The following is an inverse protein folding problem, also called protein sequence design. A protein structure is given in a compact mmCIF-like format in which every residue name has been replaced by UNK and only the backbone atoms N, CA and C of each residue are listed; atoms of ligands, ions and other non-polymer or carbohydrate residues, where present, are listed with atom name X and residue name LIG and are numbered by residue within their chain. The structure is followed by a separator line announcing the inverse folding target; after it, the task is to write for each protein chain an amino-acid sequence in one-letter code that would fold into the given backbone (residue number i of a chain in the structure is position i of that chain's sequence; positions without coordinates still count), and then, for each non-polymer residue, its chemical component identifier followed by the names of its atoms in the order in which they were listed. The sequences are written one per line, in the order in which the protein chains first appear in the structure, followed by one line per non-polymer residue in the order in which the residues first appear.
data_IF_285227453045
#
_entry.id   IF_285227453045
#
_cell.length_a   1.000
_cell.length_b   1.000
_cell.length_c   1.000
_cell.angle_alpha   90.00
_cell.angle_beta   90.00
_cell.angle_gamma   90.00
#
_symmetry.space_group_name_H-M   'P 1'
#
loop_
_entity.id
_entity.type
_entity.pdbx_description
1 polymer ?
#
# COMPACT_ATOMS: atom_id res chain seq x y z
N UNK A 1 4.53 -14.00 -4.04
CA UNK A 1 5.58 -13.15 -3.66
C UNK A 1 6.63 -13.30 -2.82
N UNK A 2 7.74 -12.85 -2.31
CA UNK A 2 8.17 -12.38 -0.72
C UNK A 2 7.24 -11.14 -0.58
N UNK A 3 7.33 -11.51 1.43
CA UNK A 3 7.04 -10.29 2.03
C UNK A 3 7.29 -8.73 1.51
N UNK A 4 8.71 -8.98 1.58
CA UNK A 4 10.18 -7.65 1.22
C UNK A 4 9.42 -7.18 -0.55
N UNK A 5 9.39 -8.26 -1.44
CA UNK A 5 9.11 -8.06 -2.37
C UNK A 5 7.57 -7.33 -2.67
N UNK A 6 6.41 -7.68 -1.88
CA UNK A 6 5.61 -6.63 -1.69
C UNK A 6 5.39 -5.57 -1.31
N UNK A 7 6.42 -5.28 -0.27
CA UNK A 7 6.56 -3.97 0.35
C UNK A 7 7.33 -2.72 -0.47
N UNK A 8 8.12 -3.70 -1.11
CA UNK A 8 8.76 -2.93 -2.41
C UNK A 8 8.12 -1.99 -3.30
N UNK A 9 6.99 -3.01 -3.83
CA UNK A 9 6.07 -3.03 -5.00
C UNK A 9 5.17 -1.35 -4.78
N UNK A 10 4.79 -1.93 -3.38
CA UNK A 10 3.85 -0.85 -2.34
C UNK A 10 4.04 0.36 -2.40
N UNK A 11 5.49 0.54 -2.01
CA UNK A 11 6.55 1.49 -2.11
C UNK A 11 6.51 2.34 -3.09
N UNK A 12 6.96 1.50 -4.21
CA UNK A 12 6.82 2.01 -5.25
C UNK A 12 5.42 3.17 -6.00
N UNK A 13 4.45 2.21 -5.99
CA UNK A 13 3.01 2.27 -6.14
C UNK A 13 2.42 3.64 -5.40
N UNK A 14 3.01 3.50 -3.66
CA UNK A 14 2.81 4.93 -2.95
C UNK A 14 3.06 5.92 -3.76
N UNK A 15 4.56 5.77 -3.90
CA UNK A 15 5.62 7.27 -4.25
C UNK A 15 4.66 7.35 -6.08
N UNK A 16 4.21 6.92 -6.68
CA UNK A 16 4.03 7.19 -7.71
C UNK A 16 2.20 7.61 -7.68
N UNK A 17 1.66 7.17 -6.83
CA UNK A 17 0.11 7.68 -6.54
C UNK A 17 0.03 9.14 -5.64
N UNK A 18 1.34 9.34 -4.56
CA UNK A 18 1.01 10.07 -3.89
C UNK A 18 2.09 11.48 -4.49
N UNK A 19 2.79 11.12 -5.27
CA UNK A 19 3.33 11.74 -6.08
C UNK A 19 5.07 12.31 -5.05
N UNK A 20 5.24 10.87 -4.41
CA UNK A 20 6.29 10.81 -2.97
C UNK A 20 7.98 10.19 -3.72
N UNK A 21 8.64 10.56 -2.65
CA UNK A 21 10.05 10.11 -3.28
C UNK A 21 9.76 8.51 -2.26
N UNK A 22 9.89 7.38 -3.03
CA UNK A 22 10.03 6.34 -2.33
C UNK A 22 11.23 5.95 -1.70
N UNK A 23 12.83 6.98 -2.00
CA UNK A 23 13.45 6.88 -0.92
C UNK A 23 13.50 7.03 0.83
N UNK A 24 12.20 7.55 0.68
CA UNK A 24 11.95 8.38 2.23
C UNK A 24 11.16 7.50 2.52
N UNK A 25 10.00 6.64 1.97
CA UNK A 25 9.36 5.25 2.59
C UNK A 25 10.03 4.26 3.11
N UNK A 26 9.46 3.49 4.21
CA UNK A 26 9.73 2.01 4.04
C UNK A 26 8.72 1.50 4.88
N UNK A 27 9.41 0.48 5.16
CA UNK A 27 8.19 -0.82 5.75
C UNK A 27 7.24 -0.60 6.93
N UNK A 28 7.77 0.23 7.58
CA UNK A 28 7.02 0.96 8.89
C UNK A 28 6.28 1.76 8.75
N UNK A 29 6.63 2.37 7.59
CA UNK A 29 5.75 4.14 7.05
C UNK A 29 4.58 4.33 7.64
N UNK A 30 3.96 5.37 8.57
CA UNK A 30 2.59 5.56 8.43
C UNK A 30 2.17 6.04 7.31
N UNK A 31 1.17 5.51 6.25
CA UNK A 31 1.12 6.22 5.24
C UNK A 31 0.02 6.86 5.03
N UNK A 32 -0.72 7.35 6.32
CA UNK A 32 -1.94 7.77 6.67
C UNK A 32 -1.02 9.20 6.94
N UNK A 33 -0.02 9.18 7.93
CA UNK A 33 0.66 10.37 8.71
C UNK A 33 1.27 11.19 7.84
N UNK A 34 2.07 10.56 6.80
CA UNK A 34 3.35 10.96 6.05
C UNK A 34 2.81 11.22 4.51
N UNK A 35 1.87 10.47 4.01
CA UNK A 35 1.59 10.38 2.78
C UNK A 35 -0.11 11.44 2.39
N UNK A 36 -0.89 11.22 3.31
CA UNK A 36 -1.90 12.10 3.83
C UNK A 36 -3.10 10.94 3.50
N UNK A 37 -4.37 11.57 4.31
CA UNK A 37 -5.60 10.73 3.90
C UNK A 37 -6.68 11.24 2.61
N UNK A 38 -5.92 11.52 1.25
CA UNK A 38 -7.03 12.27 0.05
C UNK A 38 -7.22 10.81 -0.08
N UNK A 39 -8.70 11.11 -0.47
CA UNK A 39 -9.31 9.81 -0.93
C UNK A 39 -9.16 9.08 -2.40
N UNK A 40 -8.72 10.44 -3.34
CA UNK A 40 -8.10 9.74 -4.79
C UNK A 40 -6.67 9.23 -4.27
N UNK A 41 -5.98 9.13 -3.19
CA UNK A 41 -4.85 8.79 -3.59
C UNK A 41 -4.98 7.02 -2.89
N UNK A 42 -6.49 6.83 -2.37
CA UNK A 42 -6.52 6.08 -0.94
C UNK A 42 -7.19 5.00 -2.62
N UNK A 43 -7.91 5.74 -3.10
CA UNK A 43 -8.67 4.94 -4.69
C UNK A 43 -7.50 4.44 -5.32
N UNK A 44 -6.36 5.90 -5.33
CA UNK A 44 -5.12 4.66 -6.53
C UNK A 44 -4.23 3.74 -5.80
N UNK A 45 -4.42 3.59 -4.61
CA UNK A 45 -3.36 2.49 -3.74
C UNK A 45 -4.12 0.98 -3.93
N UNK A 46 -5.73 1.18 -4.05
CA UNK A 46 -6.41 0.23 -3.53
C UNK A 46 -6.52 0.36 -5.34
N UNK A 47 -6.22 -0.01 -6.50
CA UNK A 47 -6.78 0.30 -7.67
C UNK A 47 -4.77 -0.63 -7.97
N UNK A 48 -4.06 0.22 -7.89
CA UNK A 48 -2.77 -0.69 -7.86
C UNK A 48 -2.17 -2.15 -7.24
N UNK A 49 -2.81 -2.40 -6.11
CA UNK A 49 -2.72 -3.35 -5.53
C UNK A 49 -3.67 -4.51 -5.84
N UNK A 50 -4.75 -3.73 -6.64
CA UNK A 50 -6.00 -4.91 -6.71
C UNK A 50 -5.24 -5.86 -7.93
N UNK A 51 -4.48 -4.75 -8.85
CA UNK A 51 -4.35 -4.88 -10.24
C UNK A 51 -2.25 -5.63 -10.17
N UNK A 52 -1.86 -5.69 -9.33
CA UNK A 52 -1.08 -6.27 -9.05
C UNK A 52 -0.66 -7.56 -8.35
N UNK A 53 -1.80 -7.69 -7.18
CA UNK A 53 -1.67 -8.90 -6.19
C UNK A 53 -2.77 -10.00 -6.43
N UNK A 54 -3.78 -9.41 -7.18
CA UNK A 54 -4.88 -10.00 -7.78
C UNK A 54 -5.57 -10.02 -6.46
N UNK A 55 -5.70 -9.41 -5.03
CA UNK A 55 -6.69 -9.11 -4.02
C UNK A 55 -7.49 -8.69 -4.64
N UNK A 56 -8.50 -8.78 -3.25
CA UNK A 56 -9.18 -7.20 -2.92
C UNK A 56 -9.07 -6.60 -1.93
N UNK A 57 -9.39 -5.14 -1.47
CA UNK A 57 -9.08 -4.11 -0.89
C UNK A 57 -10.16 -3.09 -0.26
N UNK A 58 -11.42 -3.65 0.31
CA UNK A 58 -12.13 -2.46 -0.16
C UNK A 58 -11.75 -0.98 0.74
N UNK A 59 -11.81 -0.34 -0.16
CA UNK A 59 -12.05 1.28 0.15
C UNK A 59 -11.91 1.96 1.40
N UNK A 60 -12.76 1.22 2.28
CA UNK A 60 -13.35 1.68 3.88
C UNK A 60 -12.54 0.90 4.50
N UNK A 61 -11.96 -0.13 4.28
CA UNK A 61 -10.61 -0.72 5.07
C UNK A 61 -9.45 -0.07 4.66
N UNK A 62 -9.07 0.26 3.87
CA UNK A 62 -7.39 0.83 2.99
C UNK A 62 -7.00 1.75 4.36
N UNK A 63 -7.65 2.62 5.27
CA UNK A 63 -7.80 3.34 6.54
C UNK A 63 -7.33 2.38 7.60
N UNK A 64 -7.34 1.19 7.70
CA UNK A 64 -7.18 0.24 9.21
C UNK A 64 -5.71 0.14 8.70
N UNK A 65 -5.20 0.05 7.58
CA UNK A 65 -3.88 -0.62 7.15
C UNK A 65 -3.13 0.72 7.80
N UNK A 66 -2.32 0.82 8.66
CA UNK A 66 -1.44 2.20 8.67
C UNK A 66 -0.12 2.02 8.25
N UNK A 67 0.57 0.92 7.92
CA UNK A 67 2.14 0.78 7.43
C UNK A 67 1.50 -0.13 6.15
N UNK A 68 2.82 0.39 5.48
CA UNK A 68 3.48 -0.66 4.21
C UNK A 68 3.11 -2.22 4.65
N UNK A 69 3.63 -2.22 5.74
CA UNK A 69 3.69 -4.05 6.38
C UNK A 69 2.40 -4.87 6.48
N UNK A 70 1.70 -3.38 7.04
CA UNK A 70 0.43 -4.00 7.19
C UNK A 70 -0.49 -4.61 5.99
N UNK A 71 -0.43 -3.51 5.14
CA UNK A 71 -1.07 -4.14 3.96
C UNK A 71 -0.48 -5.55 3.37
N UNK A 72 1.07 -5.39 3.44
CA UNK A 72 1.98 -6.62 2.55
C UNK A 72 1.41 -7.83 3.98
N UNK A 73 1.19 -7.99 4.66
CA UNK A 73 0.65 -8.75 5.74
C UNK A 73 -1.02 -9.49 4.53
N UNK A 74 -1.53 -8.18 4.54
CA UNK A 74 -3.02 -8.55 4.33
C UNK A 74 -2.93 -9.24 3.18
N UNK A 75 -1.84 -8.76 1.91
CA UNK A 75 -1.57 -9.76 0.56
C UNK A 75 -1.00 -11.04 1.07
N UNK A 76 -0.54 -11.06 1.79
CA UNK A 76 0.61 -12.24 1.95
C UNK A 76 -0.48 -13.64 2.33
N UNK A 77 -1.64 -13.59 3.40
CA UNK A 77 -2.41 -13.50 3.64
C UNK A 77 -3.68 -14.07 2.40
N UNK A 78 -4.33 -13.26 1.67
CA UNK A 78 -4.98 -13.56 0.93
C UNK A 78 -4.22 -14.91 -0.49
N UNK A 79 -2.68 -14.62 -0.60
CA UNK A 79 -2.24 -15.12 -1.68
C UNK A 79 -1.84 -16.48 -0.76
N UNK A 80 -2.57 -16.96 0.28
CA UNK A 80 -2.27 -18.21 0.67
C UNK A 80 -3.64 -19.66 0.67
#
# INVERSE_FOLDING_TARGET
MTKDEIIAKLIEDAAIVYKADASTLAADTDISATLGTNSLNRMGMCAMIENHFDVVIPLAEFGTYKTFQDLADMIAEQDA
#
